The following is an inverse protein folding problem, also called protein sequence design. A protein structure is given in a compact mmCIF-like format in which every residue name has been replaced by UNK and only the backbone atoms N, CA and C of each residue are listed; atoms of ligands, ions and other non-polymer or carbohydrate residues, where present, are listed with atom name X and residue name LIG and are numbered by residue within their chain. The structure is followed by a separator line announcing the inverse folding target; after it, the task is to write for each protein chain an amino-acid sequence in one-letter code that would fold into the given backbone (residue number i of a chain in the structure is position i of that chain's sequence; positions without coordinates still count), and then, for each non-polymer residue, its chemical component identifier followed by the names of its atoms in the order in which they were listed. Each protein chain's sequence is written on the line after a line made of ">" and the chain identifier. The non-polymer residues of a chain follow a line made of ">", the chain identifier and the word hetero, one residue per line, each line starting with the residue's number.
data_IF_056864186946
#
_entry.id   IF_056864186946
#
_cell.length_a   1.000
_cell.length_b   1.000
_cell.length_c   1.000
_cell.angle_alpha   90.00
_cell.angle_beta   90.00
_cell.angle_gamma   90.00
#
_symmetry.space_group_name_H-M   'P 1'
#
loop_
_entity.id
_entity.type
_entity.pdbx_description
1 polymer ?
#
# COMPACT_ATOMS: atom_id res chain seq x y z
N UNK A 1 1.52 -3.58 -38.58
CA UNK A 1 2.78 -3.65 -38.14
C UNK A 1 3.75 -3.82 -38.65
N UNK A 2 4.53 -2.81 -38.79
CA UNK A 2 6.08 -2.37 -39.56
C UNK A 2 7.20 -3.36 -38.94
N UNK A 3 7.95 -3.67 -39.48
CA UNK A 3 9.10 -4.73 -39.87
C UNK A 3 9.54 -4.30 -38.51
N UNK A 4 10.09 -2.53 -37.99
CA UNK A 4 10.47 -2.42 -37.29
C UNK A 4 10.20 -2.89 -35.90
N UNK A 5 8.72 -2.88 -35.57
CA UNK A 5 8.04 -3.51 -34.24
C UNK A 5 8.46 -4.46 -33.73
N UNK A 6 8.54 -5.60 -34.81
CA UNK A 6 8.35 -6.80 -34.56
C UNK A 6 10.10 -7.12 -34.05
N UNK A 7 10.96 -6.32 -35.10
CA UNK A 7 12.62 -6.37 -34.98
C UNK A 7 13.01 -5.94 -33.50
N UNK A 8 12.39 -4.75 -32.74
CA UNK A 8 12.34 -4.57 -31.46
C UNK A 8 12.11 -5.43 -30.07
N UNK A 9 10.67 -6.07 -30.05
CA UNK A 9 10.14 -6.68 -29.25
C UNK A 9 11.13 -8.35 -29.59
N UNK A 10 11.62 -8.58 -30.53
CA UNK A 10 12.81 -10.21 -31.18
C UNK A 10 13.87 -9.63 -30.45
N UNK A 11 14.47 -8.52 -30.68
CA UNK A 11 15.73 -8.00 -29.88
C UNK A 11 15.48 -8.13 -28.42
N UNK A 12 14.65 -7.42 -27.58
CA UNK A 12 13.88 -7.49 -26.27
C UNK A 12 14.11 -8.91 -25.50
N UNK A 13 13.12 -10.07 -26.54
CA UNK A 13 13.03 -11.33 -26.08
C UNK A 13 14.44 -11.61 -26.35
N UNK A 14 14.98 -11.80 -27.16
CA UNK A 14 16.36 -12.40 -27.40
C UNK A 14 17.35 -11.89 -26.28
N UNK A 15 17.46 -11.01 -25.81
CA UNK A 15 18.16 -10.16 -24.99
C UNK A 15 17.92 -10.79 -23.38
N UNK A 16 16.62 -11.12 -23.31
CA UNK A 16 16.09 -11.40 -21.94
C UNK A 16 16.55 -13.29 -21.68
N UNK A 17 16.23 -14.16 -23.07
CA UNK A 17 16.81 -14.96 -22.78
C UNK A 17 18.22 -15.75 -22.18
N UNK A 18 19.38 -14.24 -23.13
CA UNK A 18 20.33 -14.42 -22.78
C UNK A 18 20.96 -14.42 -21.38
N UNK A 19 19.91 -13.42 -20.55
CA UNK A 19 20.18 -13.03 -19.05
C UNK A 19 20.35 -14.57 -18.00
N UNK A 20 19.26 -15.38 -18.22
CA UNK A 20 19.41 -16.52 -17.50
C UNK A 20 20.56 -17.81 -18.30
N UNK A 21 20.92 -17.38 -19.02
CA UNK A 21 22.52 -18.10 -19.81
C UNK A 21 23.93 -17.44 -19.46
N UNK A 22 23.66 -16.55 -18.70
CA UNK A 22 24.88 -15.79 -18.17
C UNK A 22 25.78 -16.55 -17.37
N UNK A 23 27.22 -16.69 -17.85
CA UNK A 23 27.91 -17.38 -16.69
C UNK A 23 28.05 -16.92 -15.54
N UNK A 24 27.67 -15.83 -14.47
CA UNK A 24 27.39 -15.05 -13.66
C UNK A 24 26.25 -16.17 -12.83
N UNK A 25 25.68 -17.19 -13.29
CA UNK A 25 24.79 -18.24 -12.73
C UNK A 25 25.79 -19.62 -12.32
N UNK A 26 26.91 -19.84 -13.35
CA UNK A 26 27.46 -20.99 -13.26
C UNK A 26 28.03 -21.45 -11.75
N UNK A 27 28.51 -19.51 -11.66
CA UNK A 27 29.41 -19.54 -10.09
C UNK A 27 28.43 -19.25 -8.64
N UNK A 28 27.53 -19.02 -8.86
CA UNK A 28 26.30 -18.51 -7.87
C UNK A 28 25.38 -19.20 -7.89
N UNK A 29 24.49 -19.40 -6.84
CA UNK A 29 23.11 -20.14 -6.52
C UNK A 29 22.38 -19.85 -7.50
N UNK A 30 21.65 -21.26 -8.05
CA UNK A 30 20.73 -20.35 -9.00
C UNK A 30 19.53 -20.36 -8.97
N UNK A 31 19.14 -19.66 -9.38
CA UNK A 31 18.00 -18.53 -9.71
C UNK A 31 16.75 -19.77 -9.01
N UNK A 32 15.40 -18.95 -8.42
CA UNK A 32 14.45 -20.02 -7.88
C UNK A 32 13.33 -20.11 -9.45
N UNK A 33 13.69 -19.43 -10.56
CA UNK A 33 13.54 -19.39 -11.85
C UNK A 33 14.04 -20.21 -13.22
N UNK A 34 13.56 -21.00 -13.61
CA UNK A 34 13.88 -21.46 -15.11
C UNK A 34 13.63 -20.28 -16.60
N UNK A 35 12.99 -20.02 -16.23
CA UNK A 35 12.50 -18.93 -17.45
C UNK A 35 11.68 -17.88 -17.73
N UNK A 36 12.13 -17.03 -18.25
CA UNK A 36 11.95 -15.41 -18.11
C UNK A 36 10.44 -15.65 -18.38
N UNK A 37 9.23 -16.26 -18.71
CA UNK A 37 8.17 -16.26 -18.80
C UNK A 37 7.17 -16.73 -17.13
N UNK A 38 8.51 -17.54 -16.53
CA UNK A 38 8.11 -17.89 -15.23
C UNK A 38 8.36 -16.57 -14.19
N UNK A 39 9.49 -15.65 -14.87
CA UNK A 39 9.72 -14.16 -13.82
C UNK A 39 8.10 -13.41 -14.06
N UNK A 40 7.91 -13.57 -15.37
CA UNK A 40 6.80 -12.55 -15.76
C UNK A 40 5.94 -13.27 -15.28
N UNK A 41 5.70 -14.27 -15.16
CA UNK A 41 4.16 -14.88 -14.67
C UNK A 41 4.09 -14.76 -13.07
N UNK A 42 5.23 -14.59 -12.38
CA UNK A 42 5.38 -13.87 -10.91
C UNK A 42 5.09 -12.43 -10.63
N UNK A 43 5.59 -11.68 -11.55
CA UNK A 43 5.50 -10.00 -11.58
C UNK A 43 3.77 -10.11 -11.70
N UNK A 44 3.27 -10.53 -12.69
CA UNK A 44 2.12 -10.43 -13.23
C UNK A 44 1.04 -11.05 -12.02
N UNK A 45 1.65 -11.78 -11.19
CA UNK A 45 0.71 -12.32 -9.90
C UNK A 45 1.12 -11.23 -8.78
N UNK A 46 1.54 -10.19 -8.65
CA UNK A 46 1.66 -9.52 -7.37
C UNK A 46 0.28 -8.42 -7.35
N UNK A 47 -0.05 -7.97 -6.92
CA UNK A 47 -1.03 -7.03 -6.64
C UNK A 47 -1.10 -5.77 -7.31
N UNK A 48 -2.00 -5.12 -8.43
CA UNK A 48 -0.96 -3.97 -9.05
C UNK A 48 -1.88 -2.73 -8.30
N UNK A 49 -0.75 -1.74 -7.85
CA UNK A 49 -1.00 -0.49 -7.25
C UNK A 49 -2.38 0.05 -8.09
N UNK A 50 -2.56 1.26 -7.75
CA UNK A 50 -3.59 2.58 -8.17
C UNK A 50 -2.61 2.83 -9.40
N UNK A 51 -3.14 2.83 -10.76
CA UNK A 51 -3.12 2.61 -11.88
C UNK A 51 -3.18 4.18 -12.51
N UNK A 52 -2.36 4.45 -13.84
CA UNK A 52 -2.36 5.69 -13.98
C UNK A 52 -3.53 5.94 -14.94
N UNK A 53 -4.05 6.93 -15.35
CA UNK A 53 -5.35 6.73 -16.21
C UNK A 53 -5.05 8.17 -17.21
N UNK A 54 -5.66 8.45 -17.83
CA UNK A 54 -5.42 9.76 -19.20
C UNK A 54 -6.50 10.63 -19.36
N UNK A 55 -7.27 11.18 -19.19
CA UNK A 55 -8.88 11.89 -19.61
C UNK A 55 -8.21 12.89 -20.57
N UNK A 56 -9.12 13.13 -21.57
CA UNK A 56 -9.21 14.30 -22.47
C UNK A 56 -9.76 15.10 -22.44
N UNK A 57 -9.30 16.33 -21.67
CA UNK A 57 -10.51 17.70 -21.06
C UNK A 57 -11.02 18.19 -22.40
N UNK A 58 -12.00 17.91 -22.35
CA UNK A 58 -12.84 19.04 -23.02
C UNK A 58 -14.15 19.88 -22.56
N UNK A 59 -13.58 21.12 -23.17
CA UNK A 59 -14.92 22.11 -22.76
C UNK A 59 -15.35 22.44 -23.91
N UNK A 60 -16.62 22.86 -23.60
CA UNK A 60 -17.63 22.76 -24.77
C UNK A 60 -17.60 24.35 -25.06
N UNK A 61 -17.74 24.35 -26.26
CA UNK A 61 -17.30 26.42 -26.97
C UNK A 61 -15.99 26.93 -26.71
N UNK A 62 -14.95 25.91 -26.32
CA UNK A 62 -13.70 26.85 -26.38
C UNK A 62 -12.65 26.23 -26.96
N UNK A 63 -12.16 26.79 -27.71
CA UNK A 63 -10.66 25.98 -28.21
C UNK A 63 -9.46 25.86 -27.84
N UNK A 64 -8.57 25.39 -27.19
CA UNK A 64 -7.63 25.06 -26.66
C UNK A 64 -6.18 24.93 -27.62
N UNK A 65 -5.37 25.83 -27.40
CA UNK A 65 -4.12 26.23 -28.84
C UNK A 65 -3.63 24.53 -28.62
N UNK A 66 -3.65 23.57 -27.32
CA UNK A 66 -3.11 22.03 -27.98
C UNK A 66 -3.88 20.86 -27.11
N UNK A 67 -3.80 19.46 -26.96
CA UNK A 67 -5.00 18.48 -26.69
C UNK A 67 -4.76 17.99 -24.98
N UNK A 68 -5.05 19.20 -24.63
CA UNK A 68 -4.85 19.35 -22.86
C UNK A 68 -5.69 17.67 -22.17
N UNK A 69 -4.70 17.02 -21.60
CA UNK A 69 -4.94 16.04 -20.74
C UNK A 69 -4.90 15.88 -19.79
N UNK A 70 -5.45 15.36 -18.94
CA UNK A 70 -5.87 14.88 -17.32
C UNK A 70 -4.53 13.57 -17.87
N UNK A 71 -3.76 13.59 -16.56
CA UNK A 71 -3.06 12.34 -16.25
C UNK A 71 -2.90 12.08 -14.02
N UNK A 72 -3.86 10.95 -14.16
CA UNK A 72 -4.72 10.93 -13.07
C UNK A 72 -4.18 9.23 -12.45
N UNK A 73 -4.69 9.23 -10.75
CA UNK A 73 -5.38 7.93 -10.04
C UNK A 73 -6.41 8.01 -9.52
N UNK A 74 -7.04 7.31 -9.56
CA UNK A 74 -8.18 6.92 -8.61
C UNK A 74 -7.94 7.46 -7.31
N UNK A 75 -8.48 8.28 -6.27
CA UNK A 75 -8.09 8.80 -5.26
C UNK A 75 -8.01 7.53 -4.02
N UNK A 76 -9.25 6.95 -4.01
CA UNK A 76 -9.90 5.95 -3.25
C UNK A 76 -9.05 4.51 -3.29
N UNK A 77 -8.58 3.98 -4.93
CA UNK A 77 -7.15 3.14 -5.07
C UNK A 77 -6.07 4.00 -4.21
N UNK A 78 -6.07 4.92 -4.27
CA UNK A 78 -4.52 5.57 -3.26
C UNK A 78 -4.85 5.65 -1.85
N UNK A 79 -6.33 5.91 -1.74
CA UNK A 79 -6.55 5.64 0.19
C UNK A 79 -6.26 4.42 0.49
N UNK A 80 -6.96 3.11 -0.23
CA UNK A 80 -6.31 1.97 0.20
C UNK A 80 -5.24 1.61 0.06
N UNK A 81 -4.41 1.65 -1.16
CA UNK A 81 -3.14 1.37 -0.97
C UNK A 81 -2.09 2.24 0.29
N UNK A 82 -2.41 3.45 0.87
CA UNK A 82 -1.88 4.12 1.93
C UNK A 82 -2.99 3.33 3.30
N UNK A 83 -3.75 3.24 3.15
CA UNK A 83 -3.96 2.82 4.77
C UNK A 83 -4.20 1.09 4.58
N UNK A 84 -3.54 0.43 3.86
CA UNK A 84 -3.25 -0.93 3.66
C UNK A 84 -1.41 -0.92 4.33
N UNK A 85 -1.08 -0.07 3.88
CA UNK A 85 0.16 -0.05 4.19
C UNK A 85 1.09 -0.23 5.54
N UNK A 86 1.30 -0.86 5.52
CA UNK A 86 1.95 -1.67 7.32
C UNK A 86 3.08 -1.03 8.18
N UNK A 87 3.63 -0.21 7.04
CA UNK A 87 4.55 1.16 7.75
C UNK A 87 4.08 2.00 8.50
N UNK A 88 2.83 2.27 8.51
CA UNK A 88 1.76 3.22 9.11
C UNK A 88 1.33 2.48 10.45
N UNK A 89 1.18 1.52 10.40
CA UNK A 89 0.26 0.89 11.58
C UNK A 89 0.38 1.37 12.89
N UNK A 90 1.73 1.60 13.21
CA UNK A 90 1.84 2.36 14.74
C UNK A 90 1.63 3.91 14.58
N UNK A 91 1.30 4.34 13.71
CA UNK A 91 1.21 5.86 13.61
C UNK A 91 0.30 6.19 13.22
N UNK A 92 -0.54 5.19 13.02
CA UNK A 92 -2.34 5.67 12.69
C UNK A 92 -2.96 5.77 13.67
N UNK A 93 -4.42 6.78 13.71
CA UNK A 93 -5.29 6.88 14.30
C UNK A 93 -6.28 6.76 13.84
N UNK A 94 -7.31 6.30 14.72
CA UNK A 94 -8.42 5.61 14.32
C UNK A 94 -9.62 6.13 14.75
N UNK A 95 -9.91 7.11 16.02
CA UNK A 95 -10.65 7.02 16.26
C UNK A 95 -10.65 8.65 17.40
N UNK A 96 -11.45 9.41 17.22
CA UNK A 96 -10.98 10.88 18.34
C UNK A 96 -10.78 10.63 19.51
N UNK A 97 -9.84 11.41 19.87
CA UNK A 97 -9.20 11.19 21.26
C UNK A 97 -8.68 12.70 21.46
N UNK A 98 -9.20 13.48 22.94
CA UNK A 98 -8.75 14.85 23.65
C UNK A 98 -7.64 14.52 23.71
N UNK A 99 -6.27 15.70 23.70
CA UNK A 99 -5.22 15.45 24.06
C UNK A 99 -5.71 16.93 25.30
N UNK A 100 -4.53 17.28 26.32
CA UNK A 100 -4.53 18.33 27.80
C UNK A 100 -3.81 18.66 27.90
N UNK A 101 -3.29 20.05 27.28
CA UNK A 101 -2.37 20.58 28.27
C UNK A 101 -2.71 21.36 29.65
N UNK A 102 -2.29 20.73 30.97
CA UNK A 102 -3.54 21.38 32.22
C UNK A 102 -4.81 21.69 31.59
N UNK A 103 -5.18 22.44 32.14
CA UNK A 103 -6.68 22.73 31.78
C UNK A 103 -7.48 23.22 30.27
N UNK A 104 -6.62 23.17 29.46
CA UNK A 104 -6.52 23.20 27.80
C UNK A 104 -6.62 22.49 27.40
N UNK A 105 -7.64 22.45 26.23
CA UNK A 105 -7.58 20.93 24.95
C UNK A 105 -6.79 21.50 23.95
N UNK A 106 -5.91 20.70 23.54
CA UNK A 106 -5.01 20.99 22.36
C UNK A 106 -5.36 20.38 21.59
N UNK A 107 -5.24 21.08 19.96
CA UNK A 107 -5.60 20.58 18.82
C UNK A 107 -4.60 20.87 18.30
N UNK A 108 -3.88 19.46 17.26
CA UNK A 108 -2.88 19.39 16.35
C UNK A 108 -2.78 18.28 15.32
N UNK A 109 -4.09 17.35 15.54
CA UNK A 109 -4.18 16.49 14.91
C UNK A 109 -5.85 16.56 13.92
N UNK A 110 -6.24 15.80 12.84
CA UNK A 110 -8.09 16.00 12.83
C UNK A 110 -8.50 15.44 13.92
N UNK A 111 -8.07 13.99 14.32
CA UNK A 111 -8.88 13.52 15.50
C UNK A 111 -8.46 13.80 16.66
N UNK A 112 -7.74 15.55 16.88
CA UNK A 112 -8.09 15.59 18.22
C UNK A 112 -9.00 17.22 17.94
N UNK A 113 -9.18 17.11 16.65
CA UNK A 113 -10.27 18.51 16.22
C UNK A 113 -11.88 18.09 16.84
N UNK A 114 -12.02 19.21 17.11
CA UNK A 114 -14.26 19.02 17.20
C UNK A 114 -14.66 18.38 16.15
N UNK A 115 -14.13 18.73 15.39
CA UNK A 115 -14.80 18.21 14.16
C UNK A 115 -15.13 16.66 14.11
N UNK A 116 -14.03 15.93 14.45
CA UNK A 116 -14.00 14.31 14.38
C UNK A 116 -14.76 13.86 15.50
N UNK A 117 -15.41 14.78 16.96
CA UNK A 117 -16.07 14.16 17.50
C UNK A 117 -18.06 14.29 17.29
N UNK A 118 -17.86 14.90 16.34
CA UNK A 118 -19.22 15.13 15.82
C UNK A 118 -19.51 14.06 15.16
N UNK A 119 -18.87 13.42 14.66
CA UNK A 119 -19.09 12.58 13.32
C UNK A 119 -19.30 11.10 13.77
N UNK A 120 -20.62 10.96 13.69
CA UNK A 120 -21.13 9.09 14.51
C UNK A 120 -21.38 8.51 13.59
N UNK A 121 -20.30 7.11 14.07
CA UNK A 121 -20.12 6.02 12.79
C UNK A 121 -20.64 5.07 13.83
N UNK A 122 -21.16 3.81 12.38
CA UNK A 122 -21.06 2.65 13.30
C UNK A 122 -20.27 1.74 13.84
N UNK A 123 -20.07 1.04 14.94
CA UNK A 123 -18.71 0.26 15.56
C UNK A 123 -18.69 -0.14 14.56
N UNK A 124 -16.69 -0.57 14.28
CA UNK A 124 -15.96 -1.18 13.44
C UNK A 124 -15.40 -0.22 12.07
N UNK A 125 -16.51 0.54 12.30
CA UNK A 125 -15.66 1.92 10.87
C UNK A 125 -14.68 2.78 11.65
N UNK A 126 -14.18 3.80 10.53
CA UNK A 126 -12.95 4.63 11.37
C UNK A 126 -13.46 5.57 10.18
N UNK A 127 -13.31 7.57 10.28
CA UNK A 127 -12.95 7.80 9.63
C UNK A 127 -11.32 8.08 8.72
N UNK A 128 -11.74 8.40 7.92
CA UNK A 128 -10.36 8.21 6.89
C UNK A 128 -10.48 10.16 6.39
N UNK A 129 -9.38 11.06 7.34
CA UNK A 129 -9.70 11.96 6.49
C UNK A 129 -8.98 12.31 5.35
N UNK A 130 -9.28 12.97 4.08
CA UNK A 130 -8.17 13.40 3.11
C UNK A 130 -7.64 14.24 3.25
N UNK A 131 -6.51 14.37 2.86
CA UNK A 131 -5.45 16.34 2.56
C UNK A 131 -4.98 16.27 1.33
N UNK A 132 -5.39 16.58 0.76
CA UNK A 132 -4.79 17.27 -0.49
C UNK A 132 -4.11 18.71 -0.38
N UNK A 133 -3.06 17.79 -1.30
CA UNK A 133 -2.07 19.69 -1.31
C UNK A 133 -1.84 19.72 -2.98
N UNK A 134 -1.41 20.65 -3.67
CA UNK A 134 -1.32 21.10 -5.14
C UNK A 134 -0.45 22.29 -5.48
N UNK A 135 0.34 22.77 -5.47
CA UNK A 135 0.95 23.75 -6.21
C UNK A 135 1.56 23.63 -7.24
N UNK A 136 1.90 25.03 -8.30
CA UNK A 136 1.66 25.02 -9.71
C UNK A 136 3.36 24.76 -10.25
N UNK A 137 3.61 24.21 -10.80
CA UNK A 137 4.87 23.63 -11.24
C UNK A 137 5.08 23.90 -12.79
N UNK A 138 6.08 24.19 -13.06
CA UNK A 138 6.69 24.10 -14.39
C UNK A 138 7.18 23.15 -14.84
N UNK A 139 6.89 22.66 -15.91
CA UNK A 139 6.99 20.68 -16.34
C UNK A 139 8.01 21.20 -17.32
N UNK A 140 8.27 22.24 -18.35
CA UNK A 140 9.41 22.51 -19.62
C UNK A 140 9.98 23.96 -19.12
N UNK A 141 11.06 24.39 -18.78
CA UNK A 141 11.43 25.87 -18.27
C UNK A 141 11.96 26.10 -19.65
N UNK A 142 12.65 25.28 -20.48
CA UNK A 142 13.40 25.50 -22.10
C UNK A 142 12.71 25.08 -23.11
N UNK A 143 11.86 24.16 -23.35
CA UNK A 143 11.13 23.28 -24.47
C UNK A 143 9.77 23.60 -24.67
N UNK A 144 9.36 24.87 -24.08
CA UNK A 144 7.53 24.36 -23.92
C UNK A 144 6.31 25.14 -23.63
N UNK A 145 7.46 25.88 -22.25
CA UNK A 145 6.63 26.84 -21.68
C UNK A 145 5.30 25.99 -20.26
N UNK A 146 5.24 24.31 -20.12
CA UNK A 146 4.20 23.94 -20.16
C UNK A 146 4.03 23.85 -18.38
N UNK A 147 3.20 24.06 -18.26
CA UNK A 147 2.92 24.41 -16.23
C UNK A 147 1.43 23.04 -15.98
N UNK A 148 1.53 22.76 -14.94
CA UNK A 148 1.11 21.80 -14.92
C UNK A 148 0.92 21.81 -13.00
N UNK A 149 -0.63 21.41 -12.37
CA UNK A 149 -0.60 21.18 -11.03
C UNK A 149 -0.50 20.01 -10.50
N UNK A 150 0.58 19.22 -9.88
CA UNK A 150 0.30 17.97 -9.60
C UNK A 150 -0.13 18.25 -8.31
N UNK A 151 -1.20 17.28 -7.86
CA UNK A 151 -1.83 17.14 -6.60
C UNK A 151 -1.44 15.95 -5.90
N UNK A 152 -1.29 16.18 -4.87
CA UNK A 152 -0.92 14.90 -3.87
C UNK A 152 -1.91 14.58 -2.64
N UNK A 153 -2.11 13.67 -2.37
CA UNK A 153 -2.78 12.86 -1.22
C UNK A 153 -2.20 12.53 -0.51
N UNK A 154 -2.71 12.56 0.81
CA UNK A 154 -2.24 11.63 1.99
C UNK A 154 -3.46 11.42 2.78
N UNK A 155 -3.67 10.71 3.87
CA UNK A 155 -4.76 10.56 4.84
C UNK A 155 -4.46 11.47 6.32
N UNK A 156 -5.48 11.68 6.81
CA UNK A 156 -5.23 12.45 8.44
C UNK A 156 -5.05 11.06 9.56
N UNK A 157 -5.15 9.94 8.95
CA UNK A 157 -5.04 8.97 10.03
C UNK A 157 -3.31 8.63 10.61
N UNK A 158 -2.79 8.77 9.41
CA UNK A 158 -1.24 9.31 9.68
C UNK A 158 -0.54 10.20 10.52
N UNK A 159 -0.39 9.78 11.40
CA UNK A 159 0.42 11.04 12.38
C UNK A 159 1.33 12.40 11.62
N UNK A 160 1.11 13.71 11.50
CA UNK A 160 1.91 14.83 10.73
C UNK A 160 3.19 14.21 10.69
N UNK A 161 4.24 14.11 11.84
CA UNK A 161 5.35 13.99 11.74
C UNK A 161 5.67 12.62 11.30
N UNK A 162 4.80 11.80 10.81
CA UNK A 162 5.09 10.76 9.68
C UNK A 162 4.78 11.16 8.58
N UNK A 163 4.05 11.63 8.39
CA UNK A 163 3.39 12.36 7.13
C UNK A 163 4.54 13.51 6.52
N UNK A 164 5.07 14.16 7.02
CA UNK A 164 6.11 15.21 6.88
C UNK A 164 7.37 14.62 6.53
N UNK A 165 7.36 13.16 6.63
CA UNK A 165 8.68 12.60 6.54
C UNK A 165 9.19 12.83 4.84
N UNK A 166 10.22 13.01 4.17
CA UNK A 166 10.00 12.54 2.61
C UNK A 166 10.49 11.64 2.54
N UNK A 167 11.04 10.17 2.85
CA UNK A 167 11.32 9.28 3.26
C UNK A 167 9.84 7.93 3.32
N UNK A 168 8.81 8.53 4.12
CA UNK A 168 7.69 8.05 4.60
C UNK A 168 6.84 7.81 3.68
N UNK A 169 7.03 8.44 2.32
CA UNK A 169 6.02 7.82 1.07
C UNK A 169 4.41 7.65 1.92
N UNK A 170 4.58 8.86 2.52
CA UNK A 170 3.04 9.15 3.21
C UNK A 170 2.05 9.80 2.43
N UNK A 171 2.60 10.72 1.39
CA UNK A 171 1.81 11.94 -0.10
C UNK A 171 2.00 10.87 -1.30
N UNK A 172 1.26 10.53 -1.87
CA UNK A 172 1.17 10.23 -3.31
C UNK A 172 0.56 11.33 -4.03
N UNK A 173 1.23 11.23 -5.05
CA UNK A 173 0.61 11.79 -6.35
C UNK A 173 -0.42 11.69 -7.33
N UNK A 174 -0.98 12.22 -7.04
CA UNK A 174 -2.92 11.69 -8.03
C UNK A 174 -3.21 12.16 -8.87
N UNK A 175 -2.83 13.27 -9.49
CA UNK A 175 -2.90 13.76 -10.28
C UNK A 175 -2.07 14.74 -11.05
N UNK A 176 -1.76 14.90 -12.57
CA UNK A 176 -1.18 15.72 -13.49
C UNK A 176 -2.17 17.17 -13.80
N UNK A 177 -2.78 18.16 -13.23
CA UNK A 177 -3.69 18.53 -13.73
C UNK A 177 -3.04 19.75 -15.18
N UNK A 178 -3.42 19.97 -16.29
CA UNK A 178 -2.94 20.81 -16.97
C UNK A 178 -3.24 22.38 -16.75
N UNK A 179 -2.39 23.12 -17.41
CA UNK A 179 -2.66 24.75 -17.69
C UNK A 179 -3.47 24.79 -19.11
N UNK A 180 -4.10 24.63 -19.61
CA UNK A 180 -4.20 24.97 -21.44
C UNK A 180 -4.03 26.61 -21.48
N UNK A 181 -3.57 26.61 -22.43
CA UNK A 181 -3.89 28.31 -23.01
C UNK A 181 -5.14 28.10 -23.72
N UNK A 182 -6.11 29.02 -23.37
CA UNK A 182 -7.41 29.07 -24.22
C UNK A 182 -7.20 30.80 -25.30
N UNK A 183 -7.70 30.80 -26.22
CA UNK A 183 -7.94 32.05 -27.08
C UNK A 183 -8.82 32.76 -26.85
N UNK A 184 -9.39 33.19 -25.54
CA UNK A 184 -9.65 34.10 -25.02
C UNK A 184 -9.20 35.40 -24.62
N UNK A 185 -10.39 36.21 -23.90
CA UNK A 185 -9.93 37.49 -23.25
C UNK A 185 -9.29 37.18 -22.18
N UNK A 186 -8.41 37.69 -21.35
CA UNK A 186 -7.57 37.67 -20.09
C UNK A 186 -8.21 37.00 -18.93
N UNK A 187 -9.34 37.95 -18.51
CA UNK A 187 -10.44 37.86 -17.56
C UNK A 187 -11.55 36.69 -17.66
N UNK A 188 -11.24 36.13 -18.81
CA UNK A 188 -12.09 34.53 -18.47
C UNK A 188 -11.23 33.59 -18.70
N UNK A 189 -9.72 33.39 -18.99
CA UNK A 189 -8.88 32.55 -18.40
C UNK A 189 -8.47 31.90 -17.55
N UNK A 190 -8.24 33.03 -16.21
CA UNK A 190 -8.28 32.30 -15.28
C UNK A 190 -9.61 32.26 -14.16
N UNK A 191 -11.01 31.77 -14.77
CA UNK A 191 -12.58 31.23 -14.55
C UNK A 191 -12.30 30.01 -15.13
N UNK A 192 -11.92 29.94 -16.59
CA UNK A 192 -11.53 28.50 -16.97
C UNK A 192 -10.78 27.55 -16.83
N UNK A 193 -9.19 28.37 -16.28
CA UNK A 193 -8.30 27.55 -15.90
C UNK A 193 -8.44 26.98 -14.62
N UNK A 194 -9.17 27.57 -13.63
CA UNK A 194 -10.18 27.13 -12.06
C UNK A 194 -11.29 26.15 -12.58
N UNK A 195 -12.24 26.28 -13.77
CA UNK A 195 -12.65 25.59 -13.71
C UNK A 195 -12.11 23.79 -14.26
N UNK A 196 -11.59 24.28 -14.93
CA UNK A 196 -10.14 22.78 -15.51
C UNK A 196 -9.85 22.49 -14.23
N UNK A 197 -8.96 23.08 -13.24
CA UNK A 197 -8.97 22.61 -11.90
C UNK A 197 -9.61 21.78 -10.95
N UNK A 198 -10.96 22.38 -11.06
CA UNK A 198 -12.07 22.03 -10.32
C UNK A 198 -12.65 20.36 -10.72
N UNK A 199 -13.04 20.28 -12.01
CA UNK A 199 -13.22 19.41 -12.92
C UNK A 199 -12.46 18.22 -12.67
N UNK A 200 -11.20 18.92 -12.79
CA UNK A 200 -10.03 17.43 -12.78
C UNK A 200 -10.42 17.09 -11.50
N UNK A 201 -10.28 18.00 -10.08
CA UNK A 201 -10.72 16.75 -8.96
C UNK A 201 -11.52 16.40 -8.87
N UNK A 202 -12.74 16.53 -9.56
CA UNK A 202 -13.91 15.95 -9.62
C UNK A 202 -13.48 14.34 -10.01
N UNK A 203 -12.94 14.41 -11.10
CA UNK A 203 -12.53 13.27 -11.94
C UNK A 203 -11.51 12.46 -10.89
N UNK A 204 -11.11 12.82 -10.17
CA UNK A 204 -9.93 12.11 -9.49
C UNK A 204 -10.83 11.64 -8.04
N UNK A 205 -11.68 13.10 -7.64
CA UNK A 205 -12.25 11.96 -6.30
C UNK A 205 -13.73 11.52 -6.20
N UNK A 206 -13.70 11.12 -7.63
CA UNK A 206 -15.07 10.47 -8.17
C UNK A 206 -15.67 9.10 -7.07
N UNK A 207 -14.61 8.45 -6.94
CA UNK A 207 -14.88 7.18 -6.09
C UNK A 207 -14.75 7.62 -4.50
N UNK A 208 -14.04 8.60 -3.80
CA UNK A 208 -13.81 8.88 -3.04
C UNK A 208 -15.38 9.77 -2.25
N UNK A 209 -15.80 10.02 -3.16
CA UNK A 209 -17.27 10.81 -2.75
C UNK A 209 -18.27 9.56 -2.41
N UNK A 210 -18.10 8.92 -3.47
CA UNK A 210 -19.03 7.17 -3.24
C UNK A 210 -18.75 6.77 -1.79
N UNK A 211 -17.76 6.65 -1.90
CA UNK A 211 -16.86 6.24 -0.32
C UNK A 211 -17.50 7.04 1.15
N UNK A 212 -17.07 8.25 1.29
CA UNK A 212 -17.38 9.08 1.50
C UNK A 212 -19.10 8.79 2.52
N UNK A 213 -19.97 8.83 1.34
CA UNK A 213 -21.38 8.88 1.57
C UNK A 213 -21.53 7.47 2.35
N UNK A 214 -21.57 6.02 1.41
CA UNK A 214 -21.65 5.15 1.36
C UNK A 214 -20.70 4.13 2.48
N UNK A 215 -19.40 4.54 2.71
CA UNK A 215 -18.93 3.49 3.60
C UNK A 215 -17.84 2.60 2.31
N UNK A 216 -16.71 2.40 2.75
CA UNK A 216 -16.03 1.71 1.68
C UNK A 216 -15.04 0.60 3.08
N UNK A 217 -14.74 -0.60 2.62
CA UNK A 217 -14.10 -1.50 3.17
C UNK A 217 -12.80 -1.18 3.11
N UNK A 218 -11.62 -1.09 4.14
CA UNK A 218 -10.33 -0.70 3.91
C UNK A 218 -9.47 -2.10 4.06
N UNK A 219 -8.25 -2.65 3.97
CA UNK A 219 -7.39 -3.62 4.48
C UNK A 219 -6.88 -3.15 5.87
N UNK A 220 -6.85 -4.03 6.75
CA UNK A 220 -6.18 -3.55 7.88
C UNK A 220 -4.64 -3.83 7.88
N UNK A 221 -3.84 -3.14 8.01
CA UNK A 221 -2.53 -2.99 8.07
C UNK A 221 -1.89 -3.90 8.81
N UNK A 222 -1.94 -4.84 9.71
CA UNK A 222 -1.61 -5.92 10.59
C UNK A 222 -1.48 -7.05 10.17
N UNK A 223 -0.26 -7.60 9.64
CA UNK A 223 0.16 -9.34 8.95
C UNK A 223 0.20 -10.44 10.29
N UNK A 224 0.05 -11.62 9.95
CA UNK A 224 0.19 -12.59 10.53
C UNK A 224 0.99 -13.13 11.70
N UNK A 225 0.53 -14.30 12.83
CA UNK A 225 1.58 -14.20 14.05
C UNK A 225 1.56 -15.51 14.53
N UNK A 226 2.72 -16.47 14.86
CA UNK A 226 2.58 -17.77 15.34
C UNK A 226 2.39 -18.02 17.18
N UNK A 227 2.04 -17.34 17.60
CA UNK A 227 1.30 -16.68 18.84
C UNK A 227 0.11 -17.09 19.22
N UNK A 228 -0.84 -16.53 17.82
CA UNK A 228 -1.82 -16.96 18.03
C UNK A 228 -2.43 -18.19 18.15
N UNK A 229 -1.60 -19.40 17.88
CA UNK A 229 -1.67 -20.88 17.71
C UNK A 229 -2.28 -21.21 15.77
N UNK A 230 -2.50 -20.60 15.43
CA UNK A 230 -3.20 -20.33 14.42
C UNK A 230 -1.83 -20.82 13.21
N UNK A 231 -2.55 -21.94 12.24
CA UNK A 231 -1.73 -22.21 10.87
C UNK A 231 -0.75 -21.08 10.25
N UNK A 232 0.13 -20.96 9.15
CA UNK A 232 0.77 -19.89 8.42
C UNK A 232 -0.14 -19.77 7.53
N UNK A 233 -1.21 -20.51 6.80
CA UNK A 233 -1.94 -20.22 5.76
C UNK A 233 -3.13 -19.80 6.31
N UNK A 234 -3.53 -19.02 7.54
CA UNK A 234 -4.57 -18.54 8.00
C UNK A 234 -4.39 -17.56 8.60
N UNK A 235 -4.72 -16.08 8.87
CA UNK A 235 -4.78 -15.18 9.80
C UNK A 235 -5.11 -15.64 11.16
N UNK A 236 -3.67 -14.55 12.19
CA UNK A 236 -4.18 -15.12 13.13
C UNK A 236 -5.27 -13.51 14.34
N UNK A 237 -5.43 -12.97 13.15
CA UNK A 237 -6.84 -11.68 13.79
C UNK A 237 -8.29 -11.95 12.70
N UNK A 238 -8.38 -12.59 11.55
CA UNK A 238 -9.41 -12.79 11.23
C UNK A 238 -9.60 -14.47 10.68
N UNK A 239 -10.64 -14.47 10.18
CA UNK A 239 -11.21 -16.12 9.85
C UNK A 239 -10.35 -16.45 8.50
N UNK A 240 -9.90 -14.98 7.78
CA UNK A 240 -9.53 -15.08 6.54
C UNK A 240 -8.38 -16.58 6.23
N UNK A 241 -8.14 -17.18 4.98
CA UNK A 241 -7.63 -18.26 5.04
C UNK A 241 -6.76 -17.72 4.18
N UNK A 242 -5.64 -18.04 3.66
CA UNK A 242 -4.19 -17.67 2.98
C UNK A 242 -5.16 -17.43 1.22
N UNK A 243 -6.01 -17.88 0.63
CA UNK A 243 -6.85 -17.46 -0.43
C UNK A 243 -7.13 -16.42 -0.41
N UNK A 244 -7.60 -15.74 0.72
CA UNK A 244 -8.70 -14.83 1.17
C UNK A 244 -7.69 -13.68 0.97
N UNK A 245 -6.32 -13.64 1.20
CA UNK A 245 -5.92 -12.32 2.03
C UNK A 245 -5.65 -11.70 1.19
N UNK A 246 -6.30 -11.38 -0.40
CA UNK A 246 -6.47 -10.15 -1.08
C UNK A 246 -7.88 -9.78 -1.69
N UNK A 247 -8.74 -10.51 -1.04
CA UNK A 247 -10.36 -10.38 -1.07
C UNK A 247 -10.47 -8.75 -0.24
N UNK A 248 -11.50 -8.34 -1.58
CA UNK A 248 -12.02 -7.07 -0.68
C UNK A 248 -13.22 -7.06 0.58
N UNK A 249 -13.43 -8.05 0.67
CA UNK A 249 -14.30 -8.42 1.91
C UNK A 249 -14.01 -8.90 2.88
N UNK A 250 -14.08 -8.21 4.61
CA UNK A 250 -13.28 -8.50 5.46
C UNK A 250 -13.68 -9.70 5.86
N UNK A 251 -12.97 -10.48 5.95
CA UNK A 251 -13.47 -11.71 6.96
C UNK A 251 -13.69 -11.50 8.42
N UNK A 252 -14.48 -12.46 9.18
CA UNK A 252 -15.04 -12.02 10.13
C UNK A 252 -13.53 -12.48 11.36
N UNK A 253 -13.78 -11.48 12.35
CA UNK A 253 -12.64 -11.14 13.40
C UNK A 253 -12.31 -12.82 14.31
N UNK A 254 -11.30 -13.55 14.22
CA UNK A 254 -11.28 -14.86 14.92
C UNK A 254 -10.95 -14.73 16.24
N UNK A 255 -11.21 -14.73 17.06
CA UNK A 255 -11.66 -14.58 18.49
C UNK A 255 -10.91 -15.35 18.84
N UNK A 256 -10.72 -15.30 20.80
CA UNK A 256 -9.91 -16.33 21.49
C UNK A 256 -11.07 -17.64 21.17
N UNK A 257 -12.19 -17.52 21.82
CA UNK A 257 -13.39 -17.79 21.82
C UNK A 257 -13.62 -19.37 20.87
N UNK A 258 -13.48 -18.42 19.59
CA UNK A 258 -13.27 -19.98 18.39
C UNK A 258 -12.17 -20.60 18.26
N UNK A 259 -10.72 -19.79 18.89
CA UNK A 259 -9.51 -20.80 18.42
C UNK A 259 -9.80 -21.66 19.67
N UNK A 260 -10.13 -21.36 20.70
CA UNK A 260 -10.65 -22.66 21.70
C UNK A 260 -11.66 -23.63 21.65
N UNK A 261 -12.28 -23.34 20.80
CA UNK A 261 -13.52 -24.13 20.38
C UNK A 261 -12.80 -25.03 19.54
N UNK A 262 -12.02 -24.35 18.31
CA UNK A 262 -11.51 -25.27 17.77
C UNK A 262 -10.13 -26.54 18.32
N UNK A 263 -9.44 -26.10 18.68
CA UNK A 263 -8.64 -26.69 19.97
C UNK A 263 -9.78 -27.86 20.80
N UNK A 264 -10.87 -27.39 21.72
CA UNK A 264 -11.68 -28.66 22.25
C UNK A 264 -11.82 -29.50 21.03
N UNK A 265 -11.97 -29.33 19.69
CA UNK A 265 -12.79 -29.97 18.74
C UNK A 265 -11.39 -30.78 18.32
N UNK A 266 -9.93 -30.06 17.90
CA UNK A 266 -8.49 -30.76 17.72
C UNK A 266 -8.50 -32.04 18.72
N UNK A 267 -8.35 -31.71 20.02
CA UNK A 267 -8.79 -32.64 21.51
C UNK A 267 -9.78 -33.95 21.77
N UNK A 268 -11.13 -33.36 20.59
CA UNK A 268 -11.51 -34.86 20.84
C UNK A 268 -11.72 -35.62 20.04
N UNK A 269 -11.27 -35.50 18.78
CA UNK A 269 -10.31 -36.26 17.49
C UNK A 269 -9.21 -37.11 17.86
N UNK A 270 -8.39 -36.49 18.35
CA UNK A 270 -7.08 -36.95 18.32
C UNK A 270 -6.36 -36.31 19.37
N UNK A 271 -6.00 -37.42 20.17
CA UNK A 271 -5.19 -37.14 21.67
C UNK A 271 -3.51 -36.34 21.18
N UNK A 272 -3.40 -35.16 21.82
CA UNK A 272 -2.72 -34.26 21.71
C UNK A 272 -1.35 -34.31 21.64
N UNK A 273 -0.96 -35.86 22.63
CA UNK A 273 0.67 -36.06 22.50
C UNK A 273 0.88 -37.09 21.14
N UNK A 274 -0.45 -37.50 20.58
CA UNK A 274 0.03 -38.19 18.83
C UNK A 274 0.13 -36.87 18.67
N UNK A 275 1.37 -36.15 18.05
CA UNK A 275 1.76 -35.48 17.22
C UNK A 275 1.33 -35.71 15.71
N UNK A 276 1.14 -37.48 15.02
CA UNK A 276 0.98 -37.23 14.00
C UNK A 276 -0.66 -37.05 13.97
N UNK A 277 -1.34 -37.94 14.20
CA UNK A 277 -2.82 -37.46 14.34
C UNK A 277 -3.15 -36.19 14.58
N UNK A 278 -2.81 -35.89 15.61
CA UNK A 278 -3.40 -34.45 15.94
C UNK A 278 -2.58 -33.15 14.89
N UNK A 279 -1.61 -33.07 14.79
CA UNK A 279 -1.64 -32.31 13.75
C UNK A 279 -2.05 -32.41 12.50
N UNK A 280 -2.87 -33.58 11.97
CA UNK A 280 -3.65 -33.83 10.75
C UNK A 280 -4.88 -33.29 11.15
N UNK A 281 -5.68 -33.16 12.28
CA UNK A 281 -7.10 -32.40 12.69
C UNK A 281 -6.30 -31.06 12.74
N UNK A 282 -5.74 -31.05 13.74
CA UNK A 282 -4.82 -29.16 13.97
C UNK A 282 -5.07 -28.54 12.67
N UNK A 283 -4.55 -28.87 11.17
CA UNK A 283 -4.25 -28.02 9.80
C UNK A 283 -5.53 -28.10 9.46
N UNK A 284 -6.75 -28.85 9.66
CA UNK A 284 -7.97 -29.08 9.20
C UNK A 284 -8.62 -28.45 9.54
N UNK A 285 -8.23 -27.35 10.92
CA UNK A 285 -8.81 -26.62 11.57
C UNK A 285 -8.46 -25.21 11.48
N UNK A 286 -7.36 -25.14 10.61
CA UNK A 286 -6.27 -23.84 10.59
C UNK A 286 -5.60 -23.32 12.00
N UNK A 287 -5.26 -24.76 12.65
CA UNK A 287 -4.41 -24.85 13.79
C UNK A 287 -3.27 -25.08 13.87
N UNK A 288 -2.31 -24.42 14.32
CA UNK A 288 -0.93 -24.73 14.45
C UNK A 288 -0.39 -26.26 15.02
N UNK A 289 -1.86 -26.54 15.95
CA UNK A 289 -1.52 -27.74 16.75
C UNK A 289 -1.39 -27.62 18.05
N UNK A 290 -1.38 -26.58 18.82
CA UNK A 290 -1.31 -25.97 20.38
C UNK A 290 -2.41 -26.35 21.18
N UNK A 291 -2.04 -27.31 21.88
CA UNK A 291 -3.66 -27.67 22.50
C UNK A 291 -3.78 -26.94 23.84
N UNK A 292 -3.03 -26.18 24.61
CA UNK A 292 -2.83 -25.15 25.35
C UNK A 292 -1.88 -24.02 24.88
N UNK A 293 -2.48 -23.43 24.05
CA UNK A 293 -2.10 -21.65 23.74
C UNK A 293 -1.86 -20.99 25.40
N UNK A 294 -0.53 -20.10 26.16
CA UNK A 294 -0.25 -19.63 27.18
C UNK A 294 -1.87 -18.77 27.08
N UNK A 295 -2.37 -17.95 26.19
CA UNK A 295 -3.02 -17.19 26.98
C UNK A 295 -4.64 -17.66 26.89
N UNK A 296 -4.85 -18.83 26.73
CA UNK A 296 -6.03 -19.68 26.74
C UNK A 296 -6.87 -19.56 28.18
N UNK A 297 -5.93 -19.22 29.46
CA UNK A 297 -6.87 -18.88 30.66
C UNK A 297 -6.98 -17.38 31.23
N UNK A 298 -6.30 -16.63 30.42
CA UNK A 298 -6.24 -15.13 30.59
C UNK A 298 -7.70 -14.49 30.04
N UNK A 299 -8.08 -13.36 31.37
CA UNK A 299 -9.54 -13.18 31.15
C UNK A 299 -9.79 -12.16 30.05
N UNK A 300 -8.51 -11.42 29.25
CA UNK A 300 -8.44 -10.40 27.97
C UNK A 300 -7.58 -10.94 27.37
N UNK A 301 -6.95 -12.12 27.53
CA UNK A 301 -6.31 -12.93 26.40
C UNK A 301 -6.58 -13.03 24.63
N UNK A 302 -6.59 -11.87 24.18
CA UNK A 302 -7.46 -12.34 23.00
C UNK A 302 -5.88 -12.09 21.74
N UNK A 303 -5.36 -13.18 21.06
CA UNK A 303 -4.38 -13.06 20.22
C UNK A 303 -4.61 -12.07 19.23
N UNK A 304 -6.03 -11.92 18.96
CA UNK A 304 -5.86 -11.05 17.46
C UNK A 304 -6.24 -9.43 18.52
N UNK A 305 -5.89 -9.06 19.81
CA UNK A 305 -6.00 -7.92 20.45
C UNK A 305 -4.60 -7.63 21.00
N UNK A 306 -4.00 -8.51 21.35
CA UNK A 306 -2.37 -8.31 21.87
C UNK A 306 -1.04 -9.04 21.19
N UNK A 307 -1.40 -9.36 19.99
CA UNK A 307 -0.29 -9.55 19.03
C UNK A 307 -0.73 -8.93 17.63
N UNK A 308 -0.54 -7.49 17.94
CA UNK A 308 0.01 -6.54 17.21
C UNK A 308 1.24 -6.63 16.33
N UNK A 309 1.66 -6.72 15.02
CA UNK A 309 2.72 -6.60 13.63
C UNK A 309 3.88 -6.43 14.48
N UNK A 310 5.04 -7.49 14.43
CA UNK A 310 6.46 -6.80 15.39
C UNK A 310 6.96 -6.53 13.96
N UNK A 311 7.70 -5.62 14.41
CA UNK A 311 8.71 -4.17 13.25
C UNK A 311 9.74 -5.41 12.30
N UNK A 312 10.26 -6.39 13.20
CA UNK A 312 11.19 -7.31 12.86
C UNK A 312 10.34 -8.24 11.21
N UNK A 313 9.81 -8.80 11.45
CA UNK A 313 9.21 -9.67 10.69
C UNK A 313 8.19 -9.13 10.12
N UNK A 314 6.93 -7.92 10.52
CA UNK A 314 6.22 -7.62 9.88
C UNK A 314 6.58 -6.66 8.51
N UNK A 315 7.36 -5.96 9.28
CA UNK A 315 8.03 -4.63 8.74
C UNK A 315 9.64 -4.83 7.89
N UNK A 316 10.33 -4.91 8.41
CA UNK A 316 11.89 -5.35 8.01
C UNK A 316 11.90 -6.52 7.08
N UNK A 317 11.78 -7.85 7.71
CA UNK A 317 11.98 -9.19 7.01
C UNK A 317 10.96 -9.08 5.58
N UNK A 318 9.57 -8.56 6.09
CA UNK A 318 8.75 -8.57 4.84
C UNK A 318 9.53 -7.56 3.58
N UNK A 319 10.06 -6.33 4.06
CA UNK A 319 10.75 -5.76 2.97
C UNK A 319 12.34 -6.76 2.04
N UNK A 320 13.04 -6.84 3.09
CA UNK A 320 14.02 -7.55 2.57
C UNK A 320 14.10 -8.90 1.91
N UNK A 321 12.72 -9.38 1.99
CA UNK A 321 12.39 -10.84 1.76
C UNK A 321 11.56 -10.21 0.22
N UNK A 322 10.58 -9.92 0.57
CA UNK A 322 9.39 -9.26 -0.22
C UNK A 322 9.93 -8.24 -1.12
N UNK A 323 9.96 -6.56 -0.59
CA UNK A 323 10.08 -5.38 -1.62
C UNK A 323 11.40 -5.32 -2.34
N UNK A 324 12.69 -5.51 -1.60
CA UNK A 324 13.79 -5.30 -1.49
C UNK A 324 14.16 -6.21 -2.62
N UNK A 325 13.29 -7.35 -2.80
CA UNK A 325 13.29 -8.55 -4.21
C UNK A 325 12.75 -7.83 -5.18
N UNK A 326 11.34 -7.31 -4.89
CA UNK A 326 10.66 -6.14 -6.31
C UNK A 326 11.89 -5.11 -6.28
N UNK A 327 12.60 -4.15 -5.80
CA UNK A 327 13.26 -3.14 -6.06
C UNK A 327 14.26 -3.33 -7.17
N UNK A 328 14.73 -4.98 -6.26
CA UNK A 328 15.72 -5.39 -7.48
C UNK A 328 15.79 -5.79 -8.95
N UNK A 329 14.46 -6.33 -8.82
CA UNK A 329 13.51 -7.19 -9.97
C UNK A 329 13.36 -5.61 -10.88
N UNK A 330 13.01 -4.04 -9.98
CA UNK A 330 12.77 -2.94 -10.61
C UNK A 330 13.87 -2.14 -11.34
N UNK A 331 14.75 -1.76 -10.16
CA UNK A 331 15.73 -1.09 -10.79
C UNK A 331 17.24 -2.02 -11.33
N UNK A 332 17.72 -3.14 -10.97
CA UNK A 332 17.86 -3.92 -11.37
C UNK A 332 19.40 -3.79 -10.04
N UNK A 333 19.93 -5.01 -9.65
CA UNK A 333 20.77 -5.06 -8.40
C UNK A 333 22.03 -4.14 -8.78
N UNK A 334 22.45 -3.72 -9.96
CA UNK A 334 23.86 -3.25 -9.78
C UNK A 334 23.63 -1.83 -9.86
N UNK A 335 22.34 -1.22 -9.96
CA UNK A 335 22.05 0.40 -10.05
C UNK A 335 22.02 0.02 -8.60
N UNK A 336 20.93 -0.57 -7.92
CA UNK A 336 20.51 -0.55 -6.57
C UNK A 336 22.01 -0.73 -5.43
N UNK A 337 23.11 -1.04 -6.23
CA UNK A 337 24.21 -1.28 -5.13
C UNK A 337 25.09 -0.27 -5.44
N UNK A 338 24.96 0.45 -6.76
CA UNK A 338 25.90 1.40 -6.68
C UNK A 338 25.13 2.54 -6.80
N UNK A 339 23.94 3.07 -6.45
CA UNK A 339 22.85 3.73 -5.77
C UNK A 339 23.21 3.80 -3.95
N UNK A 340 23.06 2.48 -3.36
CA UNK A 340 23.37 2.55 -1.98
C UNK A 340 24.98 3.04 -1.80
N UNK A 341 25.64 2.34 -2.49
CA UNK A 341 27.07 2.72 -2.18
C UNK A 341 27.96 3.68 -2.15
N UNK A 342 27.31 4.59 -3.28
CA UNK A 342 27.49 5.84 -3.50
C UNK A 342 26.53 6.77 -2.49
N UNK A 343 25.68 6.44 -1.46
CA UNK A 343 24.80 7.55 -0.45
C UNK A 343 26.15 7.71 0.40
N UNK A 344 26.30 9.12 0.53
CA UNK A 344 27.23 9.80 1.73
C UNK A 344 26.77 8.95 2.69
N UNK A 345 28.08 8.57 4.15
CA UNK A 345 28.06 7.81 5.59
C UNK A 345 27.20 8.80 6.03
N UNK A 346 26.23 8.49 6.93
CA UNK A 346 25.85 9.15 7.89
C UNK A 346 25.72 8.55 9.09
N UNK A 347 26.33 9.30 10.01
CA UNK A 347 26.45 8.77 11.57
C UNK A 347 25.01 8.59 12.16
N UNK A 348 25.23 7.52 12.68
CA UNK A 348 23.72 6.43 13.33
C UNK A 348 23.22 5.71 11.92
N UNK A 349 23.33 5.29 11.04
CA UNK A 349 23.01 4.61 9.63
C UNK A 349 23.79 3.79 9.37
N UNK A 350 23.00 2.94 8.48
CA UNK A 350 23.77 1.01 7.74
C UNK A 350 24.08 2.38 6.28
N UNK A 351 25.86 2.03 6.43
CA UNK A 351 25.95 1.96 5.17
C UNK A 351 26.04 1.05 4.48
N UNK A 352 26.20 0.69 3.51
CA UNK A 352 25.96 -0.05 2.31
C UNK A 352 27.41 -0.22 1.20
N UNK A 353 28.09 0.33 1.92
CA UNK A 353 29.71 0.65 0.34
C UNK A 353 29.81 -0.30 -0.62
N UNK A 354 29.23 -1.63 -0.16
CA UNK A 354 28.81 -3.00 -1.27
C UNK A 354 28.19 -2.94 -1.86
N UNK A 355 26.99 -1.58 -1.43
CA UNK A 355 25.32 -2.22 -2.18
C UNK A 355 24.59 -2.63 -0.95
N UNK A 356 23.24 -3.30 -1.74
CA UNK A 356 22.43 -3.76 -0.59
C UNK A 356 22.14 -5.01 -0.97
N UNK A 357 22.37 -5.77 -2.39
CA UNK A 357 22.37 -6.91 -3.01
C UNK A 357 22.84 -8.00 -2.01
#
# INVERSE_FOLDING_TARGET
>A
MSTRDAANISSIIHLRMRFLKLRWFDTRAKLSFGTVDQLFGWLGSLPVGPQWQSTKINISGYETTEDARLIWRDGLEVVKDLFSNPMFVKYMTYSPHEVRCGEEREYSEFFTGTRAFAILLPVGSTIVPIILASDKTPVTRQTGGLEMHPVFLTIGNIQSDIRMQATSHAWRCIAFIPSPEFNIRADFRTILLARVFHWSLDVVTASLKVAAKDGTALVDPCGNQLIAGVAKNASPVTMAEQSQFGDPIPAAPRTREQILRQIQEACSKAHPWDLVAFQKVAKSLKLLGVHQPFWHNWMFGDPSYFLNGEILHSGHKFFFDHVLGWCKVAAGSSILDTRFSSLHQRVSFRHFSSGVS
#
